data_IF_970627921101
#
_entry.id   IF_970627921101
#
_cell.length_a   1.000
_cell.length_b   1.000
_cell.length_c   1.000
_cell.angle_alpha   90.00
_cell.angle_beta   90.00
_cell.angle_gamma   90.00
#
_symmetry.space_group_name_H-M   'P 1'
#
loop_
_entity.id
_entity.type
_entity.pdbx_description
1 polymer ?
#
# COMPACT_ATOMS: atom_id res chain seq x y z
N UNK A 1 -19.56 3.55 -0.89
CA UNK A 1 -19.19 4.55 -1.74
C UNK A 1 -20.07 4.72 -3.51
N UNK A 2 -21.03 3.79 -3.66
CA UNK A 2 -21.60 3.53 -4.86
C UNK A 2 -22.74 4.82 -4.35
N UNK A 3 -23.51 4.54 -3.60
CA UNK A 3 -24.54 5.34 -3.12
C UNK A 3 -24.40 6.76 -2.92
N UNK A 4 -23.32 6.71 -2.24
CA UNK A 4 -22.75 8.51 -2.22
C UNK A 4 -22.03 9.23 -3.38
N UNK A 5 -22.07 7.94 -4.59
CA UNK A 5 -21.10 8.68 -5.82
C UNK A 5 -19.69 8.87 -5.53
N UNK A 6 -19.24 8.55 -4.49
CA UNK A 6 -17.49 9.15 -3.90
C UNK A 6 -16.57 8.14 -4.59
N UNK A 7 -17.29 7.06 -5.57
CA UNK A 7 -16.51 5.86 -6.60
C UNK A 7 -16.41 6.50 -7.36
N UNK A 8 -16.99 7.97 -8.32
CA UNK A 8 -17.11 8.29 -9.39
C UNK A 8 -15.67 9.83 -8.74
N UNK A 9 -15.50 9.67 -7.72
CA UNK A 9 -14.56 10.56 -7.41
C UNK A 9 -13.66 10.85 -6.74
N UNK A 10 -13.61 9.29 -6.69
CA UNK A 10 -12.46 8.74 -5.94
C UNK A 10 -11.53 7.98 -6.72
N UNK A 11 -10.28 7.28 -6.40
CA UNK A 11 -9.41 6.57 -6.57
C UNK A 11 -9.41 5.63 -5.25
N UNK A 12 -9.64 4.55 -6.06
CA UNK A 12 -10.22 3.15 -4.98
C UNK A 12 -9.10 2.15 -4.85
N UNK A 13 -7.88 2.13 -4.10
CA UNK A 13 -7.01 1.30 -3.87
C UNK A 13 -7.13 0.09 -2.92
N UNK A 14 -7.62 -1.58 -3.85
CA UNK A 14 -7.33 -2.75 -2.81
C UNK A 14 -5.94 -3.49 -2.43
N UNK A 15 -5.25 -3.43 -1.64
CA UNK A 15 -4.45 -4.26 -1.50
C UNK A 15 -4.19 -4.97 -0.43
N UNK A 16 -3.69 -6.45 -0.43
CA UNK A 16 -3.45 -7.28 0.45
C UNK A 16 -1.51 -6.51 1.03
N UNK A 17 -1.52 -6.45 1.89
CA UNK A 17 -0.45 -6.00 3.10
C UNK A 17 0.71 -7.30 3.36
N UNK A 18 0.47 -8.57 3.50
CA UNK A 18 1.19 -9.57 3.62
C UNK A 18 0.16 -11.39 3.57
N UNK A 19 1.20 -11.93 3.04
CA UNK A 19 0.63 -13.47 3.16
C UNK A 19 -0.23 -13.74 5.02
N UNK A 20 -1.32 -14.42 5.04
CA UNK A 20 -2.14 -14.70 6.15
C UNK A 20 -1.55 -15.75 6.68
N UNK A 21 -1.22 -16.88 5.53
CA UNK A 21 -0.43 -17.97 6.28
C UNK A 21 0.97 -17.90 5.94
N UNK A 22 1.70 -18.73 7.35
CA UNK A 22 3.11 -18.61 7.23
C UNK A 22 3.55 -20.00 5.96
N UNK A 23 4.77 -20.19 6.73
CA UNK A 23 5.72 -21.55 5.97
C UNK A 23 5.99 -22.70 6.75
N UNK A 24 5.10 -22.72 7.77
CA UNK A 24 5.45 -23.85 8.61
C UNK A 24 5.02 -25.06 8.14
N UNK A 25 5.50 -26.63 8.42
CA UNK A 25 4.88 -27.99 8.07
C UNK A 25 3.42 -28.16 8.13
N UNK A 26 3.25 -27.59 9.14
CA UNK A 26 1.89 -27.78 9.62
C UNK A 26 0.74 -26.87 8.54
N UNK A 27 1.05 -25.65 8.27
CA UNK A 27 0.04 -25.11 7.55
C UNK A 27 0.36 -25.27 5.86
N UNK A 28 1.51 -25.61 5.57
CA UNK A 28 1.68 -25.76 3.97
C UNK A 28 1.08 -27.59 4.08
N UNK A 29 1.62 -28.12 4.91
CA UNK A 29 0.51 -29.59 4.96
C UNK A 29 -0.92 -29.07 4.43
N UNK A 30 -1.47 -28.29 5.49
CA UNK A 30 -3.26 -28.05 5.40
C UNK A 30 -3.37 -27.24 3.98
N UNK A 31 -2.51 -26.42 3.37
CA UNK A 31 -2.47 -26.06 2.27
C UNK A 31 -2.54 -26.63 1.15
N UNK A 32 -1.23 -27.34 0.62
CA UNK A 32 -1.26 -28.62 0.01
C UNK A 32 -2.42 -29.09 -0.80
N UNK A 33 -3.60 -29.55 -0.14
CA UNK A 33 -4.89 -30.39 -0.84
C UNK A 33 -5.55 -29.22 -1.52
N UNK A 34 -5.93 -28.31 -0.92
CA UNK A 34 -6.39 -26.43 -1.38
C UNK A 34 -5.75 -26.50 -2.75
N UNK A 35 -4.51 -26.32 -2.80
CA UNK A 35 -3.65 -26.05 -3.99
C UNK A 35 -3.27 -26.85 -5.09
N UNK A 36 -4.21 -28.01 -4.64
CA UNK A 36 -4.01 -29.48 -5.21
C UNK A 36 -2.12 -29.57 -5.52
N UNK A 37 -2.35 -29.74 -5.26
CA UNK A 37 -0.19 -30.60 -4.55
C UNK A 37 -0.34 -31.24 -3.30
N UNK A 38 -1.16 -31.87 -3.13
CA UNK A 38 -1.37 -32.97 -1.60
C UNK A 38 0.15 -34.17 -2.03
N UNK A 39 -0.13 -34.27 -3.68
CA UNK A 39 0.59 -35.88 -3.80
C UNK A 39 2.54 -34.88 -4.08
N UNK A 40 2.26 -33.77 -4.06
CA UNK A 40 4.29 -33.34 -4.71
C UNK A 40 4.57 -32.48 -3.15
N UNK A 41 6.10 -32.83 -3.20
CA UNK A 41 6.67 -31.75 -1.90
C UNK A 41 6.59 -30.22 -2.31
N UNK A 42 6.30 -29.83 -1.04
CA UNK A 42 6.40 -28.12 -1.06
C UNK A 42 7.67 -27.77 -1.28
N UNK A 43 7.73 -26.90 -2.54
CA UNK A 43 9.09 -26.48 -2.95
C UNK A 43 9.16 -24.59 -2.60
N UNK A 44 10.24 -24.19 -2.44
CA UNK A 44 10.60 -22.91 -2.57
C UNK A 44 9.65 -21.82 -3.05
N UNK A 45 9.35 -22.73 -4.88
CA UNK A 45 8.49 -21.92 -5.44
C UNK A 45 7.17 -21.76 -5.06
N UNK A 46 7.07 -22.82 -4.72
CA UNK A 46 5.38 -22.67 -3.74
C UNK A 46 5.37 -21.39 -2.83
N UNK A 47 6.07 -21.67 -1.74
CA UNK A 47 6.03 -20.86 -0.98
C UNK A 47 6.31 -19.09 -1.04
N UNK A 48 7.34 -18.87 -2.22
CA UNK A 48 7.38 -17.87 -2.81
C UNK A 48 6.10 -17.37 -3.60
N UNK A 49 5.56 -18.41 -4.08
CA UNK A 49 4.09 -17.76 -4.99
C UNK A 49 2.89 -17.28 -4.28
N UNK A 50 2.69 -18.40 -3.08
CA UNK A 50 1.92 -17.44 -1.83
C UNK A 50 2.17 -16.41 -1.69
N UNK A 51 3.29 -15.61 -1.43
CA UNK A 51 3.62 -14.14 -1.42
C UNK A 51 2.77 -13.18 -2.31
N UNK A 52 2.31 -13.47 -3.09
CA UNK A 52 1.07 -12.86 -4.05
C UNK A 52 -0.10 -12.22 -3.31
N UNK A 53 -0.20 -10.96 -3.35
CA UNK A 53 -1.27 -10.05 -2.50
C UNK A 53 -1.97 -9.48 -3.76
N UNK A 54 -3.15 -9.10 -3.28
CA UNK A 54 -4.31 -8.50 -4.48
C UNK A 54 -3.68 -7.14 -4.30
N UNK A 55 -3.73 -6.74 -5.91
CA UNK A 55 -3.85 -5.09 -6.04
C UNK A 55 -4.58 -5.08 -7.05
N UNK A 56 -5.93 -3.87 -6.62
CA UNK A 56 -6.58 -3.45 -7.30
C UNK A 56 -6.79 -2.07 -7.31
N UNK A 57 -6.62 -1.59 -8.20
CA UNK A 57 -7.13 -0.07 -8.59
C UNK A 57 -8.51 0.25 -9.38
N UNK A 58 -9.23 0.80 -8.74
CA UNK A 58 -10.54 1.27 -9.20
C UNK A 58 -10.33 3.30 -9.37
N UNK A 59 -10.48 3.46 -10.48
CA UNK A 59 -10.79 4.81 -10.52
C UNK A 59 -11.88 5.05 -12.25
N UNK A 60 -12.28 6.53 -11.88
CA UNK A 60 -13.37 6.99 -13.52
C UNK A 60 -12.21 7.27 -14.38
N UNK A 61 -12.78 6.77 -15.24
CA UNK A 61 -11.76 7.05 -16.83
C UNK A 61 -10.63 6.05 -16.71
N UNK A 62 -10.33 5.33 -15.97
CA UNK A 62 -9.51 4.18 -16.16
C UNK A 62 -9.76 2.98 -16.87
N UNK A 63 -9.36 2.67 -18.35
CA UNK A 63 -9.87 1.22 -18.79
C UNK A 63 -9.22 0.07 -18.07
N UNK A 64 -10.46 -0.86 -17.15
CA UNK A 64 -10.28 -1.85 -16.75
C UNK A 64 -9.40 -2.97 -17.26
N UNK A 65 -8.74 -4.03 -16.90
CA UNK A 65 -7.82 -4.78 -17.44
C UNK A 65 -7.58 -5.89 -16.18
N UNK A 66 -6.88 -7.13 -16.73
CA UNK A 66 -5.83 -7.68 -15.50
C UNK A 66 -4.74 -7.48 -16.26
N UNK A 67 -4.19 -6.99 -15.67
CA UNK A 67 -2.56 -7.35 -15.19
C UNK A 67 -1.77 -8.35 -14.99
N UNK A 68 -0.72 -9.20 -15.62
CA UNK A 68 -0.09 -10.13 -15.61
C UNK A 68 1.11 -9.62 -14.85
N UNK A 69 1.29 -8.30 -15.27
CA UNK A 69 2.89 -7.95 -14.51
C UNK A 69 3.48 -8.01 -13.33
N UNK A 70 4.88 -8.64 -13.40
CA UNK A 70 5.27 -8.50 -11.77
C UNK A 70 5.21 -7.48 -11.01
N UNK A 71 4.59 -7.08 -9.78
CA UNK A 71 4.93 -6.13 -9.55
C UNK A 71 4.96 -5.94 -7.69
N UNK A 72 5.69 -5.05 -6.99
CA UNK A 72 5.90 -4.93 -5.60
C UNK A 72 5.18 -3.55 -5.08
N UNK A 73 4.74 -4.09 -3.67
CA UNK A 73 4.18 -2.76 -2.55
C UNK A 73 4.81 -1.44 -2.92
N UNK A 74 6.37 -1.42 -2.84
CA UNK A 74 7.13 -0.53 -3.46
C UNK A 74 6.67 0.58 -4.97
N UNK A 75 6.11 -0.03 -5.66
CA UNK A 75 5.72 0.27 -6.96
C UNK A 75 4.15 1.40 -6.66
N UNK A 76 3.63 1.08 -5.50
CA UNK A 76 2.08 1.57 -5.47
C UNK A 76 2.10 3.43 -5.51
N UNK A 77 3.12 3.74 -4.58
CA UNK A 77 3.55 5.61 -4.68
C UNK A 77 3.52 5.55 -5.98
N UNK A 78 4.74 5.63 -6.65
CA UNK A 78 5.02 6.50 -7.92
C UNK A 78 3.56 5.99 -8.60
N UNK A 79 3.43 4.98 -8.97
CA UNK A 79 1.73 5.07 -9.65
C UNK A 79 0.81 5.79 -9.16
N UNK A 80 0.53 5.58 -8.18
CA UNK A 80 -0.39 6.93 -7.63
C UNK A 80 -0.11 8.21 -8.14
N UNK A 81 0.97 8.75 -7.47
CA UNK A 81 1.68 9.91 -8.13
C UNK A 81 0.89 10.41 -9.93
N UNK A 82 1.34 9.18 -10.25
CA UNK A 82 1.73 9.42 -11.45
C UNK A 82 -0.14 9.37 -11.95
N UNK A 83 -0.73 8.93 -11.75
CA UNK A 83 -2.19 9.30 -11.48
C UNK A 83 -2.95 10.00 -11.16
N UNK A 84 -2.17 10.95 -10.68
CA UNK A 84 -2.93 12.55 -9.85
C UNK A 84 -2.13 13.26 -10.50
N UNK A 85 -1.07 12.81 -11.67
CA UNK A 85 -0.59 13.86 -12.15
C UNK A 85 0.32 14.51 -11.82
N UNK A 86 0.89 13.92 -10.61
CA UNK A 86 2.57 15.01 -10.15
C UNK A 86 3.54 13.97 -10.54
N UNK A 87 4.66 14.94 -10.44
CA UNK A 87 5.68 14.46 -11.04
C UNK A 87 6.93 13.82 -10.17
N UNK A 88 7.15 12.75 -10.12
CA UNK A 88 7.94 11.93 -9.45
C UNK A 88 9.55 12.18 -9.33
N UNK A 89 10.07 12.64 -10.64
CA UNK A 89 11.41 12.89 -10.89
C UNK A 89 12.33 13.33 -9.47
N UNK A 90 12.04 13.91 -8.66
CA UNK A 90 12.76 14.60 -7.34
C UNK A 90 12.77 13.67 -6.47
N UNK A 91 11.27 13.25 -6.18
CA UNK A 91 11.15 12.56 -5.23
C UNK A 91 12.29 10.87 -5.31
N UNK A 92 13.05 10.67 -3.93
CA UNK A 92 13.93 9.21 -3.44
C UNK A 92 12.71 8.56 -3.48
N UNK A 93 12.75 7.63 -4.23
CA UNK A 93 11.64 6.38 -4.52
C UNK A 93 12.96 5.23 -5.12
N UNK A 94 12.29 4.31 -4.46
CA UNK A 94 12.96 2.82 -5.02
C UNK A 94 11.76 2.34 -6.39
N UNK A 95 10.30 1.81 -6.20
CA UNK A 95 9.64 1.62 -6.81
C UNK A 95 9.17 2.38 -8.29
N UNK A 96 8.81 1.63 -9.18
CA UNK A 96 8.57 2.50 -10.50
C UNK A 96 6.66 2.24 -10.66
N UNK A 97 6.47 3.06 -11.54
CA UNK A 97 4.95 3.37 -12.33
C UNK A 97 4.45 2.25 -12.74
N UNK A 98 3.76 1.41 -12.15
CA UNK A 98 3.21 0.31 -13.19
C UNK A 98 2.45 0.41 -13.96
N UNK A 99 1.84 1.37 -14.63
CA UNK A 99 1.34 1.98 -15.68
C UNK A 99 2.24 2.11 -16.44
N UNK A 100 3.68 2.51 -16.64
CA UNK A 100 4.63 2.84 -17.32
C UNK A 100 5.30 1.74 -18.30
N UNK A 101 5.48 2.02 -19.40
CA UNK A 101 6.35 0.60 -20.46
C UNK A 101 7.95 0.80 -20.14
N UNK A 102 8.39 1.70 -19.59
CA UNK A 102 9.69 2.00 -19.29
C UNK A 102 10.08 1.45 -17.80
N UNK A 103 8.94 0.63 -16.92
CA UNK A 103 9.04 0.39 -15.83
C UNK A 103 10.43 -0.67 -15.95
N UNK A 104 10.93 -1.08 -14.30
CA UNK A 104 11.68 -2.35 -14.40
C UNK A 104 10.77 -3.64 -13.91
N UNK A 105 11.21 -4.78 -14.46
CA UNK A 105 10.10 -5.78 -14.51
C UNK A 105 10.74 -7.13 -13.81
N UNK A 106 11.01 -6.81 -12.78
CA UNK A 106 11.83 -7.24 -11.40
C UNK A 106 10.97 -7.30 -10.15
N UNK A 107 10.50 -7.91 -8.85
CA UNK A 107 10.94 -7.42 -7.77
C UNK A 107 11.45 -8.06 -6.69
N UNK A 108 12.00 -7.30 -5.87
CA UNK A 108 12.78 -7.86 -4.87
C UNK A 108 12.54 -8.08 -3.30
N UNK A 109 12.31 -8.98 -2.75
CA UNK A 109 12.09 -9.24 -1.16
C UNK A 109 12.63 -8.99 -0.05
N UNK A 110 12.65 -8.97 0.86
CA UNK A 110 13.45 -8.07 1.66
C UNK A 110 14.25 -9.27 2.16
N UNK A 111 14.03 -10.52 2.18
CA UNK A 111 15.35 -11.67 2.37
C UNK A 111 16.30 -11.46 1.20
N UNK A 112 16.49 -10.76 -0.14
CA UNK A 112 16.77 -11.21 -1.40
C UNK A 112 16.42 -11.57 -2.34
N UNK A 113 15.79 -12.24 -2.07
CA UNK A 113 15.02 -13.07 -3.55
C UNK A 113 14.41 -12.42 -4.41
N UNK A 114 14.85 -12.56 -5.70
CA UNK A 114 14.17 -11.86 -6.86
C UNK A 114 13.64 -12.45 -7.67
N UNK A 115 12.57 -11.96 -7.90
CA UNK A 115 11.32 -11.94 -9.04
C UNK A 115 11.09 -11.30 -10.17
N UNK A 116 11.19 -12.25 -11.58
CA UNK A 116 11.30 -11.57 -12.55
C UNK A 116 10.46 -12.50 -14.03
N UNK A 117 10.07 -12.17 -14.73
CA UNK A 117 9.17 -12.49 -15.69
C UNK A 117 9.79 -14.24 -16.36
N UNK A 118 10.80 -14.43 -16.06
CA UNK A 118 11.64 -15.85 -16.12
C UNK A 118 12.14 -16.71 -15.36
N UNK A 119 12.82 -16.00 -14.11
CA UNK A 119 13.72 -16.52 -13.06
C UNK A 119 12.96 -16.22 -11.53
N UNK A 120 13.08 -17.07 -10.32
CA UNK A 120 12.78 -16.97 -9.71
C UNK A 120 14.06 -17.23 -8.69
N UNK A 121 14.58 -16.27 -7.93
CA UNK A 121 16.13 -16.47 -7.56
C UNK A 121 16.12 -16.16 -6.17
N UNK A 122 16.36 -17.35 -5.52
CA UNK A 122 16.11 -17.95 -3.86
C UNK A 122 17.16 -17.39 -3.61
N UNK A 123 16.80 -16.36 -2.05
CA UNK A 123 17.82 -15.72 -1.42
C UNK A 123 18.66 -14.71 -1.77
N UNK A 124 19.16 -14.11 -0.33
CA UNK A 124 19.97 -12.80 -1.24
C UNK A 124 21.73 -13.12 -0.46
N UNK A 125 22.33 -12.70 -1.46
CA UNK A 125 23.90 -12.53 -1.61
C UNK A 125 24.75 -13.75 -2.78
N UNK A 126 24.93 -13.75 -3.61
CA UNK A 126 25.98 -14.47 -3.95
C UNK A 126 25.49 -16.39 -4.46
N UNK A 127 24.17 -16.78 -4.19
CA UNK A 127 23.51 -17.63 -4.66
C UNK A 127 22.69 -18.43 -5.71
N UNK A 128 23.96 -19.31 -6.58
CA UNK A 128 23.19 -19.38 -7.94
C UNK A 128 22.53 -20.85 -8.14
N UNK A 129 23.00 -21.49 -7.03
CA UNK A 129 21.71 -22.54 -6.83
C UNK A 129 20.70 -22.95 -6.40
N UNK A 130 20.17 -22.39 -6.14
CA UNK A 130 18.09 -22.06 -5.91
C UNK A 130 17.42 -20.86 -6.80
N UNK A 131 17.94 -21.19 -7.98
CA UNK A 131 17.01 -20.77 -9.16
C UNK A 131 15.82 -21.55 -9.88
N UNK A 132 14.76 -21.07 -10.14
CA UNK A 132 13.33 -21.66 -10.67
C UNK A 132 12.51 -20.99 -12.11
N UNK A 133 12.24 -21.77 -12.94
CA UNK A 133 11.74 -20.87 -13.80
C UNK A 133 10.46 -20.37 -13.16
N UNK A 134 9.89 -19.10 -13.12
CA UNK A 134 8.62 -18.22 -13.21
C UNK A 134 7.52 -19.38 -13.52
N UNK A 135 7.72 -19.47 -14.80
CA UNK A 135 5.90 -20.19 -15.35
C UNK A 135 6.25 -21.24 -14.63
N UNK A 136 6.84 -22.57 -15.07
CA UNK A 136 6.98 -24.05 -14.73
C UNK A 136 7.10 -24.46 -12.91
N UNK A 137 7.95 -23.40 -12.74
CA UNK A 137 8.12 -24.07 -11.10
C UNK A 137 9.63 -24.61 -11.16
N UNK A 138 10.07 -25.43 -12.40
CA UNK A 138 11.09 -26.11 -12.17
C UNK A 138 12.73 -25.34 -11.95
N UNK A 139 13.03 -26.22 -11.16
CA UNK A 139 14.69 -25.63 -10.81
C UNK A 139 15.50 -25.82 -11.63
N UNK A 140 16.01 -24.76 -12.17
CA UNK A 140 17.25 -24.14 -12.75
C UNK A 140 18.66 -24.88 -12.70
N UNK A 141 19.01 -26.16 -13.14
CA UNK A 141 20.28 -26.60 -12.61
C UNK A 141 21.34 -26.41 -13.18
N UNK A 142 21.60 -26.09 -14.54
CA UNK A 142 22.29 -25.68 -15.97
C UNK A 142 22.17 -24.06 -16.43
N UNK A 143 23.08 -23.08 -15.90
CA UNK A 143 22.59 -22.08 -16.72
C UNK A 143 23.60 -21.80 -17.38
N UNK A 144 23.22 -21.33 -18.96
CA UNK A 144 24.50 -20.55 -19.66
C UNK A 144 25.12 -19.53 -19.29
N UNK A 145 25.90 -19.09 -19.98
CA UNK A 145 26.80 -18.26 -19.28
C UNK A 145 25.94 -16.49 -19.11
N UNK A 146 25.58 -16.63 -20.47
CA UNK A 146 24.55 -15.23 -20.79
C UNK A 146 23.80 -15.05 -19.59
N UNK A 147 22.71 -15.99 -19.20
CA UNK A 147 21.93 -16.17 -18.27
C UNK A 147 22.72 -16.19 -16.94
N UNK A 148 23.62 -16.59 -16.38
CA UNK A 148 24.70 -16.35 -15.78
C UNK A 148 24.79 -15.15 -15.04
N UNK A 149 25.75 -14.08 -16.39
CA UNK A 149 25.88 -12.83 -16.70
C UNK A 149 24.58 -12.10 -15.84
N UNK A 150 23.26 -12.72 -16.33
CA UNK A 150 21.84 -11.89 -16.51
C UNK A 150 21.95 -12.02 -14.62
N UNK A 151 21.65 -12.96 -14.37
CA UNK A 151 21.37 -12.42 -12.73
C UNK A 151 22.35 -12.96 -11.95
N UNK A 152 23.65 -12.68 -12.24
CA UNK A 152 24.61 -12.02 -11.29
C UNK A 152 23.95 -10.36 -11.52
N UNK A 153 24.25 -9.92 -12.90
CA UNK A 153 23.30 -8.18 -12.76
C UNK A 153 22.28 -7.90 -11.97
N UNK A 154 21.23 -8.69 -12.17
CA UNK A 154 20.01 -8.93 -10.93
C UNK A 154 20.56 -9.08 -9.39
N UNK A 155 21.23 -9.57 -9.13
CA UNK A 155 21.44 -9.84 -7.75
C UNK A 155 22.00 -8.58 -7.48
N UNK A 156 23.12 -7.93 -8.27
CA UNK A 156 24.01 -6.75 -7.73
C UNK A 156 22.57 -5.52 -7.70
N UNK A 157 21.93 -5.66 -8.47
CA UNK A 157 20.45 -4.58 -8.83
C UNK A 157 20.09 -4.63 -7.50
N UNK A 158 19.75 -5.65 -6.92
CA UNK A 158 19.06 -5.97 -5.35
C UNK A 158 19.04 -5.67 -4.63
N UNK A 159 20.91 -5.89 -4.22
CA UNK A 159 21.45 -5.95 -3.49
C UNK A 159 21.95 -4.33 -3.50
N UNK A 160 21.91 -3.49 -3.87
CA UNK A 160 22.26 -1.94 -4.22
C UNK A 160 20.60 -1.62 -3.88
N UNK A 161 19.58 -1.62 -4.62
CA UNK A 161 18.48 -1.54 -4.22
C UNK A 161 17.95 -1.26 -2.77
N UNK A 162 17.94 -2.21 -1.71
CA UNK A 162 17.75 -2.68 -0.47
C UNK A 162 18.70 -2.21 1.04
N UNK A 163 20.13 -1.94 -0.15
CA UNK A 163 21.44 -1.52 0.44
C UNK A 163 20.89 0.32 0.56
N UNK A 164 20.38 0.51 -0.21
CA UNK A 164 20.39 2.13 -0.38
C UNK A 164 19.00 2.56 0.52
N UNK A 165 17.53 1.54 0.43
CA UNK A 165 16.98 2.24 1.16
C UNK A 165 16.99 1.85 2.56
N UNK A 166 17.97 0.78 3.07
CA UNK A 166 18.20 0.73 4.38
C UNK A 166 19.09 2.29 4.72
N UNK A 167 20.24 2.71 3.90
CA UNK A 167 20.47 3.89 4.24
C UNK A 167 20.54 4.70 4.20
N UNK A 168 19.09 5.18 3.51
CA UNK A 168 18.37 6.10 3.41
C UNK A 168 17.47 6.37 5.17
N UNK A 169 16.87 5.06 5.21
CA UNK A 169 16.12 5.09 6.46
C UNK A 169 17.20 5.29 8.16
N UNK A 170 18.19 4.33 7.80
CA UNK A 170 18.67 3.86 8.83
C UNK A 170 19.79 5.51 9.34
N UNK A 171 19.89 6.12 8.51
CA UNK A 171 20.73 7.32 8.35
C UNK A 171 19.96 8.83 8.46
N UNK A 172 18.57 8.12 8.49
CA UNK A 172 17.59 9.30 8.20
C UNK A 172 17.64 10.49 7.22
N UNK A 173 18.49 9.93 6.16
CA UNK A 173 18.84 11.01 4.75
C UNK A 173 17.90 12.14 4.65
N UNK A 174 16.42 11.75 4.99
CA UNK A 174 15.95 12.65 3.97
C UNK A 174 15.56 14.20 5.08
N UNK A 175 16.90 14.00 5.94
CA UNK A 175 16.73 15.45 6.74
C UNK A 175 17.10 16.19 6.20
N UNK A 176 18.74 15.95 4.65
CA UNK A 176 19.48 16.60 4.44
C UNK A 176 18.58 16.71 2.92
N UNK A 177 17.71 16.09 2.20
CA UNK A 177 17.05 16.59 1.01
C UNK A 177 15.80 16.50 1.09
N UNK A 178 15.25 18.48 0.54
CA UNK A 178 14.03 18.56 0.13
C UNK A 178 13.79 18.64 -1.26
N UNK A 179 12.74 17.64 -1.76
CA UNK A 179 12.73 17.97 -3.41
C UNK A 179 11.94 19.32 -3.60
N UNK A 180 12.10 20.45 -4.97
CA UNK A 180 11.46 21.66 -5.07
C UNK A 180 10.11 21.50 -4.86
N UNK A 181 9.90 21.95 -3.96
CA UNK A 181 8.39 22.34 -4.01
C UNK A 181 7.41 22.03 -2.77
N UNK A 182 8.54 20.67 -2.20
CA UNK A 182 8.22 20.29 -0.78
C UNK A 182 8.19 20.87 -0.28
N UNK A 183 7.05 21.26 0.93
CA UNK A 183 6.93 21.36 2.34
C UNK A 183 7.50 20.53 3.26
N UNK A 184 8.59 20.79 3.79
CA UNK A 184 9.00 19.44 5.06
C UNK A 184 7.90 19.80 6.37
N UNK A 185 7.52 18.23 6.57
CA UNK A 185 6.49 17.76 7.42
C UNK A 185 6.81 18.44 8.89
N UNK A 186 6.46 19.63 9.81
CA UNK A 186 6.09 19.27 11.48
C UNK A 186 5.14 18.79 11.98
N UNK A 187 6.42 17.71 12.35
CA UNK A 187 4.83 16.56 13.62
C UNK A 187 4.11 17.41 14.45
N UNK A 188 4.83 18.50 14.84
CA UNK A 188 4.12 18.99 15.94
C UNK A 188 2.42 19.41 15.82
N UNK A 189 2.48 19.90 14.73
CA UNK A 189 1.15 20.75 13.86
C UNK A 189 0.02 19.58 14.16
N UNK A 190 0.05 18.13 14.66
CA UNK A 190 -0.56 17.11 14.34
C UNK A 190 -1.13 17.02 15.21
N UNK A 191 -2.37 16.98 16.02
CA UNK A 191 -3.23 16.23 17.09
C UNK A 191 -3.98 15.64 16.61
N UNK A 192 -4.13 14.33 17.07
CA UNK A 192 -5.39 13.16 16.57
C UNK A 192 -6.48 13.67 17.17
N UNK A 193 -6.69 13.41 18.36
CA UNK A 193 -7.23 14.05 19.13
C UNK A 193 -8.31 14.76 18.93
N UNK A 194 -8.24 15.98 18.25
CA UNK A 194 -8.92 17.25 18.00
C UNK A 194 -9.22 16.83 17.00
N UNK A 195 -8.87 16.03 15.91
CA UNK A 195 -9.07 15.93 14.58
C UNK A 195 -10.73 16.06 13.83
N UNK A 196 -11.82 15.95 14.95
CA UNK A 196 -13.49 15.48 14.81
C UNK A 196 -13.43 17.05 14.88
N UNK A 197 -13.06 17.73 16.08
CA UNK A 197 -13.13 19.00 16.22
C UNK A 197 -13.00 19.96 14.87
N UNK A 198 -11.56 19.76 14.34
CA UNK A 198 -10.95 20.81 13.64
C UNK A 198 -11.72 20.27 12.16
N UNK A 199 -12.05 19.19 11.92
CA UNK A 199 -13.27 19.01 10.92
C UNK A 199 -14.49 19.58 10.66
N UNK A 200 -15.60 19.52 12.36
CA UNK A 200 -16.33 20.87 12.49
C UNK A 200 -16.29 22.37 12.31
N UNK A 201 -15.06 22.54 12.89
CA UNK A 201 -14.29 24.21 12.64
C UNK A 201 -14.11 24.70 11.14
N UNK A 202 -13.57 23.47 10.88
CA UNK A 202 -13.56 23.41 8.46
C UNK A 202 -15.15 23.56 8.31
N UNK A 203 -15.45 23.06 8.87
CA UNK A 203 -17.08 22.29 8.33
C UNK A 203 -18.33 23.96 8.18
N UNK A 204 -17.92 24.32 9.61
CA UNK A 204 -18.04 25.91 9.60
C UNK A 204 -17.91 26.86 8.88
N UNK A 205 -16.57 27.25 8.77
CA UNK A 205 -15.75 28.03 8.47
C UNK A 205 -15.71 27.67 6.78
N UNK A 206 -16.15 27.24 6.24
CA UNK A 206 -16.52 27.36 4.49
C UNK A 206 -18.16 27.27 4.50
N UNK A 207 -18.84 27.16 5.34
CA UNK A 207 -20.46 27.06 5.31
C UNK A 207 -21.19 26.55 4.00
N UNK A 208 -21.59 27.31 3.37
CA UNK A 208 -22.15 26.52 2.07
C UNK A 208 -21.37 26.41 1.03
N UNK A 209 -20.14 26.69 0.83
CA UNK A 209 -18.92 26.76 0.42
C UNK A 209 -18.34 25.21 0.64
N UNK A 210 -18.73 23.89 1.20
CA UNK A 210 -18.39 22.56 2.20
C UNK A 210 -19.03 21.76 1.06
N UNK A 211 -17.72 21.23 0.21
CA UNK A 211 -17.52 20.26 -0.68
C UNK A 211 -17.64 18.49 0.24
N UNK A 212 -18.05 18.89 1.71
CA UNK A 212 -18.05 17.48 2.46
C UNK A 212 -19.25 16.66 1.59
N UNK A 213 -18.97 14.92 1.39
CA UNK A 213 -20.07 14.22 1.41
C UNK A 213 -21.39 14.45 2.69
N UNK A 214 -21.07 15.00 3.87
CA UNK A 214 -21.86 15.20 4.92
C UNK A 214 -22.84 16.69 4.42
N UNK A 215 -21.85 17.73 4.29
CA UNK A 215 -22.56 18.79 4.21
C UNK A 215 -23.55 19.02 2.92
N UNK A 216 -23.12 17.76 1.84
CA UNK A 216 -23.91 17.76 0.51
C UNK A 216 -25.08 17.49 0.96
N UNK A 217 -25.13 16.41 1.77
CA UNK A 217 -26.47 15.72 1.96
C UNK A 217 -27.07 15.92 3.72
N UNK A 218 -27.25 17.36 3.49
CA UNK A 218 -27.99 17.77 4.97
C UNK A 218 -27.32 17.50 5.97
N UNK A 219 -26.93 17.00 6.24
CA UNK A 219 -25.83 16.79 7.79
C UNK A 219 -25.84 15.28 8.09
N UNK A 220 -26.31 14.68 7.32
CA UNK A 220 -26.16 12.99 7.49
C UNK A 220 -25.75 12.53 6.06
N UNK A 221 -24.92 11.09 6.66
CA UNK A 221 -24.67 10.16 5.28
C UNK A 221 -25.90 8.75 5.38
N UNK A 222 -26.08 8.63 6.56
CA UNK A 222 -26.25 7.17 7.71
C UNK A 222 -26.86 6.16 6.91
N UNK A 223 -28.14 6.68 5.84
CA UNK A 223 -29.45 6.35 5.64
C UNK A 223 -28.48 5.60 4.11
N UNK A 224 -27.30 6.27 3.89
CA UNK A 224 -26.51 6.13 2.21
C UNK A 224 -25.81 4.25 3.21
N UNK A 225 -25.62 3.92 4.41
CA UNK A 225 -24.91 2.91 4.80
C UNK A 225 -26.11 1.82 4.85
N UNK A 226 -25.04 0.59 4.16
CA UNK A 226 -25.96 -0.55 4.12
C UNK A 226 -25.05 -1.69 4.21
N UNK A 227 -25.21 -2.58 5.06
CA UNK A 227 -24.63 -4.01 5.59
C UNK A 227 -25.33 -5.13 5.70
N UNK A 228 -24.65 -6.09 5.41
CA UNK A 228 -24.76 -7.61 5.72
C UNK A 228 -24.00 -8.09 6.76
N UNK A 229 -23.13 -7.58 7.14
CA UNK A 229 -22.17 -8.09 8.20
C UNK A 229 -22.67 -8.81 9.38
N UNK A 230 -22.47 -9.83 9.62
CA UNK A 230 -22.76 -10.54 10.62
C UNK A 230 -22.26 -10.41 12.06
N UNK A 231 -20.95 -9.40 12.13
CA UNK A 231 -20.70 -8.71 13.01
C UNK A 231 -21.00 -7.41 14.01
N UNK A 232 -22.02 -6.75 13.08
CA UNK A 232 -22.64 -5.78 13.52
C UNK A 232 -23.66 -5.51 14.55
N UNK A 233 -23.41 -4.94 15.82
CA UNK A 233 -24.35 -4.32 16.66
C UNK A 233 -25.13 -3.00 15.95
N UNK A 234 -26.18 -3.44 15.61
CA UNK A 234 -26.83 -2.14 15.04
C UNK A 234 -27.19 -1.08 15.57
N UNK A 235 -27.31 -0.76 17.07
CA UNK A 235 -26.97 0.13 18.10
C UNK A 235 -26.26 0.88 18.39
N UNK A 236 -24.85 0.44 17.90
CA UNK A 236 -23.71 0.91 18.66
C UNK A 236 -23.18 1.72 17.01
N UNK A 237 -23.76 1.61 15.75
CA UNK A 237 -23.01 2.02 14.74
C UNK A 237 -23.27 3.52 14.80
N UNK A 238 -24.45 4.44 15.31
CA UNK A 238 -24.51 5.57 15.14
C UNK A 238 -23.88 6.62 16.39
N UNK A 239 -23.60 5.60 18.12
CA UNK A 239 -22.60 6.23 18.93
C UNK A 239 -21.05 7.14 18.42
N UNK A 240 -20.95 8.14 18.80
CA UNK A 240 -19.66 8.88 18.57
C UNK A 240 -18.58 8.40 19.66
N UNK A 241 -17.74 8.01 19.04
CA UNK A 241 -16.66 7.35 20.30
C UNK A 241 -16.43 8.24 21.69
N UNK A 242 -16.37 7.27 22.74
CA UNK A 242 -15.81 7.62 23.78
C UNK A 242 -14.91 9.00 23.94
N UNK A 243 -13.72 7.97 23.30
CA UNK A 243 -12.99 9.33 22.98
C UNK A 243 -13.34 10.35 22.05
N UNK A 244 -14.08 10.33 21.26
CA UNK A 244 -14.25 11.69 20.73
C UNK A 244 -14.95 12.59 21.08
N UNK A 245 -16.02 12.26 22.03
CA UNK A 245 -16.91 13.12 22.99
C UNK A 245 -16.16 13.76 24.50
N UNK A 246 -15.29 12.93 24.77
CA UNK A 246 -14.75 13.65 25.76
C UNK A 246 -13.85 14.47 25.67
N UNK A 247 -12.98 14.04 24.05
CA UNK A 247 -12.05 15.65 23.57
C UNK A 247 -13.19 16.51 23.38
N UNK A 248 -14.40 16.88 22.74
CA UNK A 248 -15.36 17.57 22.18
C UNK A 248 -15.54 18.15 23.93
N UNK A 249 -15.73 18.05 25.08
CA UNK A 249 -16.32 18.21 26.27
C UNK A 249 -14.37 19.14 26.73
N UNK A 250 -13.58 18.43 26.97
CA UNK A 250 -12.72 19.34 27.03
C UNK A 250 -12.08 20.48 26.15
N UNK A 251 -12.36 20.51 25.02
CA UNK A 251 -12.15 21.14 23.91
C UNK A 251 -13.28 22.49 24.13
N UNK A 252 -14.45 22.04 24.60
CA UNK A 252 -15.37 23.04 24.67
C UNK A 252 -15.43 23.33 25.90
N UNK A 253 -14.57 23.33 27.00
CA UNK A 253 -14.44 24.30 28.19
C UNK A 253 -13.30 25.13 27.88
N UNK A 254 -12.14 24.42 27.23
CA UNK A 254 -11.02 25.09 26.53
C UNK A 254 -11.67 26.76 25.78
N UNK A 255 -12.91 26.48 24.62
CA UNK A 255 -13.06 27.47 24.09
C UNK A 255 -13.95 27.98 24.31
N UNK A 256 -14.30 27.87 25.96
CA UNK A 256 -14.96 29.12 26.90
C UNK A 256 -14.12 29.82 27.56
N UNK A 257 -13.41 29.20 27.78
CA UNK A 257 -11.98 30.42 28.23
C UNK A 257 -11.25 31.56 27.42
N UNK A 258 -11.57 30.53 26.22
CA UNK A 258 -11.30 32.02 25.03
C UNK A 258 -12.42 32.54 24.41
N UNK A 259 -12.83 33.54 25.03
CA UNK A 259 -13.87 34.81 23.88
C UNK A 259 -13.62 34.89 22.62
N UNK A 260 -14.38 35.03 21.86
CA UNK A 260 -14.15 35.15 20.26
C UNK A 260 -13.30 35.75 19.98
N UNK A 261 -12.35 35.39 19.08
CA UNK A 261 -11.17 36.09 18.54
C UNK A 261 -11.92 36.70 17.60
N UNK A 262 -11.94 38.45 17.70
CA UNK A 262 -12.69 39.47 17.24
C UNK A 262 -12.25 39.81 15.83
N UNK A 263 -13.06 39.85 15.15
CA UNK A 263 -13.26 40.06 13.68
C UNK A 263 -11.75 40.04 12.89
#
# INVERSE_FOLDING_TARGET
MKKSGLDKKSIVILYGDHYGVGSSDNETNALAPILNKADKPWSEYDTINLQRVPFMIHMNGLKGGIKSNIAGEIDVLPTLLHLLGIDTKNYIQFGNDLLSNKRQKFVIFRNGTIITPHYIIVGGRNNLNRIYDFNTGEKINNLTDKQKAHIEHLIKQAAKSLRYSDLLNNRNLLRFYTPKGFIPVDPLTFNYQLNYLNMIRIRKMVGNNSTSLYSENRGSTIDMYKTDAFQINKDKLFDLPANVIKTRKEAKNLLKEDAPLNK
#
